data_IF_524935156899
#
_entry.id   IF_524935156899
#
_cell.length_a   1.000
_cell.length_b   1.000
_cell.length_c   1.000
_cell.angle_alpha   90.00
_cell.angle_beta   90.00
_cell.angle_gamma   90.00
#
_symmetry.space_group_name_H-M   'P 1'
#
loop_
_entity.id
_entity.type
_entity.pdbx_description
1 polymer ?
#
# COMPACT_ATOMS: atom_id res chain seq x y z
N UNK A 1 18.78 -4.24 12.94
CA UNK A 1 18.72 -3.06 14.88
C UNK A 1 17.51 -3.52 15.12
N UNK A 2 17.16 -4.17 16.47
CA UNK A 2 15.44 -3.62 17.27
C UNK A 2 15.66 -3.24 17.91
N UNK A 3 14.65 -2.81 18.64
CA UNK A 3 13.96 -1.83 20.09
C UNK A 3 13.32 -2.75 20.80
N UNK A 4 13.66 -3.34 22.09
CA UNK A 4 12.91 -3.88 22.61
C UNK A 4 12.79 -2.79 24.02
N UNK A 5 11.19 -2.64 24.15
CA UNK A 5 10.38 -1.76 25.46
C UNK A 5 9.32 -3.40 26.32
N UNK A 6 9.99 -3.23 27.37
CA UNK A 6 9.16 -4.45 28.45
C UNK A 6 9.67 -5.75 27.45
N UNK A 7 8.16 -6.56 27.41
CA UNK A 7 8.16 -7.75 26.65
C UNK A 7 7.77 -7.22 24.74
N UNK A 8 7.84 -6.18 24.26
CA UNK A 8 7.81 -6.06 23.00
C UNK A 8 8.72 -5.83 22.35
N UNK A 9 9.27 -6.41 21.16
CA UNK A 9 10.36 -6.11 20.49
C UNK A 9 9.76 -5.57 19.01
N UNK A 10 10.28 -3.94 18.71
CA UNK A 10 10.21 -3.44 17.59
C UNK A 10 11.26 -3.77 16.29
N UNK A 11 11.56 -4.46 15.72
CA UNK A 11 12.36 -5.04 14.74
C UNK A 11 11.90 -4.26 13.24
N UNK A 12 13.18 -3.69 12.79
CA UNK A 12 13.25 -2.46 11.49
C UNK A 12 13.56 -3.19 10.40
N UNK A 13 12.37 -3.67 9.78
CA UNK A 13 12.58 -4.65 8.36
C UNK A 13 13.74 -4.10 7.55
N UNK A 14 13.87 -2.86 7.55
CA UNK A 14 14.94 -2.47 6.36
C UNK A 14 16.14 -2.81 6.58
N UNK A 15 16.62 -3.55 7.78
CA UNK A 15 17.55 -3.97 7.83
C UNK A 15 18.14 -5.60 7.77
N UNK A 16 17.26 -6.01 7.13
CA UNK A 16 17.12 -7.21 6.83
C UNK A 16 16.39 -8.05 5.53
N UNK A 17 15.92 -6.51 4.99
CA UNK A 17 15.70 -6.71 3.23
C UNK A 17 16.57 -5.67 2.45
N UNK A 18 16.72 -6.04 1.15
CA UNK A 18 17.99 -5.09 0.88
C UNK A 18 17.19 -4.48 -0.49
N UNK A 19 15.85 -4.34 -0.49
CA UNK A 19 14.97 -3.63 -1.47
C UNK A 19 14.03 -2.76 -0.83
N UNK A 20 13.59 -1.96 -1.42
CA UNK A 20 11.89 -1.68 -1.25
C UNK A 20 10.68 -2.54 -1.31
N UNK A 21 9.69 -2.21 -0.19
CA UNK A 21 8.63 -3.42 -0.50
C UNK A 21 8.16 -3.25 -1.47
N UNK A 22 8.66 -2.45 -2.88
CA UNK A 22 7.76 -3.11 -4.01
C UNK A 22 8.50 -3.79 -4.80
N UNK A 23 9.67 -3.59 -4.60
CA UNK A 23 10.74 -4.84 -5.21
C UNK A 23 10.60 -6.20 -4.65
N UNK A 24 10.19 -5.72 -3.14
CA UNK A 24 10.06 -7.63 -2.80
C UNK A 24 8.92 -8.15 -3.26
N UNK A 25 7.99 -7.72 -3.12
CA UNK A 25 6.44 -7.69 -3.77
C UNK A 25 6.49 -8.78 -4.80
N UNK A 26 7.34 -7.44 -6.18
CA UNK A 26 7.46 -7.80 -7.33
C UNK A 26 8.31 -9.21 -7.53
N UNK A 27 9.18 -9.15 -6.61
CA UNK A 27 10.32 -10.89 -6.71
C UNK A 27 10.04 -11.96 -6.19
N UNK A 28 8.63 -11.97 -5.26
CA UNK A 28 7.88 -12.76 -4.76
C UNK A 28 7.00 -13.79 -5.56
N UNK A 29 7.03 -14.43 -6.12
CA UNK A 29 6.35 -15.61 -7.40
C UNK A 29 5.08 -16.49 -6.54
N UNK A 30 5.45 -16.49 -5.07
CA UNK A 30 4.32 -17.03 -4.07
C UNK A 30 3.32 -17.03 -3.30
N UNK A 31 2.03 -16.47 -3.24
CA UNK A 31 1.42 -15.51 -2.58
C UNK A 31 0.28 -16.52 -2.00
N UNK A 32 0.66 -17.89 -1.32
CA UNK A 32 -0.20 -18.92 -1.26
C UNK A 32 -2.30 -18.41 -0.54
N UNK A 33 -1.93 -17.62 0.35
CA UNK A 33 -3.11 -17.48 1.19
C UNK A 33 -3.97 -15.84 -0.37
N UNK A 34 -3.36 -14.88 -0.85
CA UNK A 34 -4.17 -14.71 -1.73
C UNK A 34 -4.58 -14.98 -2.88
N UNK A 35 -3.42 -15.99 -3.02
CA UNK A 35 -4.15 -16.74 -4.17
C UNK A 35 -5.38 -17.42 -4.16
N UNK A 36 -5.28 -18.07 -2.96
CA UNK A 36 -6.62 -18.54 -2.66
C UNK A 36 -7.85 -17.44 -2.58
N UNK A 37 -7.84 -16.65 -2.10
CA UNK A 37 -8.68 -15.56 -1.77
C UNK A 37 -9.04 -14.20 -2.88
N UNK A 38 -8.34 -14.31 -3.97
CA UNK A 38 -7.67 -13.37 -4.91
C UNK A 38 -7.80 -14.09 -6.35
N UNK A 39 -7.99 -15.17 -6.33
CA UNK A 39 -7.18 -15.78 -7.48
C UNK A 39 -7.36 -15.50 -8.72
N UNK A 40 -8.92 -14.85 -9.25
CA UNK A 40 -8.99 -14.06 -10.03
C UNK A 40 -8.42 -12.85 -10.29
N UNK A 41 -7.85 -12.36 -9.46
CA UNK A 41 -7.55 -10.40 -9.69
C UNK A 41 -6.27 -10.72 -8.60
N UNK A 42 -5.32 -12.13 -9.00
CA UNK A 42 -4.17 -12.18 -8.36
C UNK A 42 -2.91 -11.08 -8.39
N UNK A 43 -3.14 -11.01 -10.30
CA UNK A 43 -2.07 -10.13 -10.67
C UNK A 43 -2.29 -8.87 -9.95
N UNK A 44 -3.34 -8.61 -9.53
CA UNK A 44 -3.52 -7.13 -9.28
C UNK A 44 -3.16 -6.84 -7.70
N UNK A 45 -3.39 -7.90 -6.81
CA UNK A 45 -3.20 -7.92 -5.46
C UNK A 45 -1.62 -8.21 -5.30
N UNK A 46 -0.71 -8.85 -5.72
CA UNK A 46 0.78 -9.00 -5.52
C UNK A 46 1.70 -8.14 -5.69
N UNK A 47 1.03 -6.90 -6.66
CA UNK A 47 1.87 -5.52 -6.88
C UNK A 47 1.85 -5.15 -4.76
N UNK A 48 2.57 -3.71 -4.37
CA UNK A 48 2.09 -2.54 -3.86
C UNK A 48 1.22 -2.16 -4.02
N UNK A 49 0.20 -1.45 -2.89
CA UNK A 49 -0.78 -0.71 -2.77
C UNK A 49 -0.48 0.66 -2.63
N UNK A 50 -1.16 1.21 -3.77
CA UNK A 50 -0.83 3.19 -3.91
C UNK A 50 -2.00 3.54 -2.93
N UNK A 51 -1.07 4.47 -1.86
CA UNK A 51 -2.49 4.74 -0.70
C UNK A 51 -1.94 6.43 -0.72
N UNK A 52 -2.80 7.17 -0.18
CA UNK A 52 -2.06 8.83 0.09
C UNK A 52 -2.02 8.98 1.48
N UNK A 53 -0.67 8.23 2.24
CA UNK A 53 -0.49 8.53 3.62
C UNK A 53 -0.56 9.83 3.94
N UNK A 54 0.39 10.73 3.19
CA UNK A 54 0.12 12.01 3.63
C UNK A 54 -1.08 12.71 3.69
N UNK A 55 -2.18 12.34 2.98
CA UNK A 55 -3.48 13.06 2.97
C UNK A 55 -4.14 12.53 3.98
N UNK A 56 -3.61 11.58 4.73
CA UNK A 56 -4.43 10.90 6.03
C UNK A 56 -4.30 11.85 7.19
N UNK A 57 -4.56 12.27 7.69
CA UNK A 57 -3.90 13.24 8.50
C UNK A 57 -4.85 13.48 9.79
N UNK A 58 -5.82 12.50 9.64
CA UNK A 58 -6.83 12.33 10.70
C UNK A 58 -7.70 11.07 10.15
N UNK A 59 -8.94 10.05 11.01
CA UNK A 59 -9.16 9.58 10.54
C UNK A 59 -10.60 9.39 10.14
N UNK A 60 -11.16 10.35 10.35
CA UNK A 60 -12.46 11.06 9.83
C UNK A 60 -12.35 10.72 8.13
N UNK A 61 -11.14 11.28 7.22
CA UNK A 61 -10.59 10.95 5.80
C UNK A 61 -10.53 9.53 5.11
N UNK A 62 -10.56 8.56 6.11
CA UNK A 62 -10.95 7.35 5.92
C UNK A 62 -12.20 7.36 5.37
N UNK A 63 -13.37 8.05 5.61
CA UNK A 63 -14.37 7.61 5.48
C UNK A 63 -15.14 8.45 4.10
N UNK A 64 -13.79 9.18 3.23
CA UNK A 64 -14.30 9.82 2.46
C UNK A 64 -14.76 8.74 1.62
N UNK A 65 -15.50 9.15 0.27
CA UNK A 65 -16.16 8.02 -0.44
C UNK A 65 -15.43 7.83 -1.78
N UNK A 66 -14.10 8.99 -2.36
CA UNK A 66 -14.02 8.94 -3.34
C UNK A 66 -11.91 8.99 -2.93
N UNK A 67 -11.16 8.36 -3.93
CA UNK A 67 -9.77 9.06 -3.37
C UNK A 67 -8.95 10.16 -4.29
N UNK A 68 -8.48 10.68 -3.13
CA UNK A 68 -8.13 12.27 -3.52
C UNK A 68 -7.54 12.24 -4.92
N UNK A 69 -7.02 13.67 -5.10
CA UNK A 69 -6.64 14.16 -6.61
C UNK A 69 -5.24 13.64 -6.54
N UNK A 70 -4.73 12.91 -7.48
CA UNK A 70 -3.22 12.34 -7.80
C UNK A 70 -2.01 13.56 -6.86
N UNK A 71 -2.39 14.46 -7.21
CA UNK A 71 -1.39 15.90 -6.25
C UNK A 71 -1.34 15.38 -4.84
N UNK A 72 -2.22 14.96 -3.89
CA UNK A 72 -2.24 14.49 -2.56
C UNK A 72 -1.73 13.30 -2.28
N UNK A 73 -1.47 12.24 -3.13
CA UNK A 73 0.03 11.18 -3.46
C UNK A 73 1.11 11.61 -2.96
N UNK A 74 1.64 12.69 -2.50
CA UNK A 74 3.18 12.73 -2.38
C UNK A 74 3.94 12.41 -1.11
N UNK A 75 4.49 11.23 -1.47
CA UNK A 75 5.39 10.77 -0.29
C UNK A 75 6.63 11.94 0.31
N UNK A 76 6.10 12.04 1.64
CA UNK A 76 7.56 12.66 2.11
C UNK A 76 8.71 11.71 2.40
N UNK A 77 8.30 10.65 2.50
CA UNK A 77 9.55 9.49 2.80
C UNK A 77 10.93 9.46 1.45
N UNK A 78 9.80 9.38 0.09
CA UNK A 78 10.92 9.43 -1.02
C UNK A 78 11.00 11.10 -1.88
N UNK A 79 10.61 12.17 -1.53
CA UNK A 79 10.14 13.01 -1.82
C UNK A 79 9.62 13.67 -3.05
N UNK A 80 8.80 12.51 -3.59
CA UNK A 80 8.17 12.21 -4.90
C UNK A 80 6.59 11.94 -5.24
N UNK A 81 6.06 12.60 -6.19
CA UNK A 81 4.92 12.42 -6.60
C UNK A 81 4.53 11.07 -7.20
N UNK A 82 3.42 10.21 -6.97
CA UNK A 82 3.00 9.11 -7.73
C UNK A 82 2.98 9.42 -9.24
N UNK A 83 2.76 8.29 -10.50
CA UNK A 83 3.18 8.60 -11.73
C UNK A 83 1.24 8.09 -11.41
N UNK A 84 1.09 8.88 -13.58
CA UNK A 84 0.14 8.74 -13.41
C UNK A 84 -0.42 6.92 -13.68
N UNK A 85 0.20 6.02 -14.04
CA UNK A 85 0.04 4.63 -13.98
C UNK A 85 -0.14 4.16 -12.80
N UNK A 86 0.71 4.87 -11.45
CA UNK A 86 0.05 4.44 -10.29
C UNK A 86 -1.05 4.98 -10.01
N UNK A 87 -1.10 5.91 -10.15
CA UNK A 87 -2.56 6.33 -9.64
C UNK A 87 -3.88 5.53 -10.47
N UNK A 88 -3.20 5.43 -11.97
CA UNK A 88 -4.37 4.41 -12.26
C UNK A 88 -4.71 3.51 -11.90
N UNK A 89 -3.78 2.90 -11.37
CA UNK A 89 -3.61 1.79 -10.67
C UNK A 89 -4.35 1.52 -9.20
N UNK A 90 -4.40 2.58 -8.47
CA UNK A 90 -5.25 2.78 -7.40
C UNK A 90 -7.35 2.88 -7.55
N UNK A 91 -6.67 3.79 -8.60
CA UNK A 91 -8.28 3.74 -9.35
C UNK A 91 -9.04 2.53 -9.59
N UNK A 92 -8.54 1.89 -10.06
CA UNK A 92 -8.36 0.18 -10.53
C UNK A 92 -8.63 -0.55 -9.68
N UNK A 93 -7.49 -0.35 -8.39
CA UNK A 93 -8.06 -1.76 -7.54
C UNK A 93 -9.81 -1.07 -6.88
N UNK A 94 -9.74 0.26 -6.59
CA UNK A 94 -10.78 0.90 -5.40
C UNK A 94 -11.98 0.59 -6.25
N UNK A 95 -12.04 0.37 -7.61
CA UNK A 95 -13.10 0.22 -8.25
C UNK A 95 -13.28 -1.38 -8.62
N UNK A 96 -12.61 -1.91 -8.69
CA UNK A 96 -13.21 -3.57 -8.82
C UNK A 96 -13.05 -4.21 -7.47
N UNK A 97 -12.35 -3.86 -6.18
CA UNK A 97 -12.84 -3.94 -4.98
C UNK A 97 -14.50 -3.38 -4.71
N UNK A 98 -15.38 -2.40 -5.54
CA UNK A 98 -16.20 -1.96 -4.73
C UNK A 98 -15.93 -0.92 -3.52
N UNK A 99 -14.70 -0.49 -3.48
CA UNK A 99 -14.56 0.32 -2.37
C UNK A 99 -15.38 1.40 -1.97
N UNK A 100 -16.30 1.29 -0.69
CA UNK A 100 -17.40 2.79 -0.91
C UNK A 100 -16.31 4.09 -0.11
N UNK A 101 -15.22 3.74 0.36
CA UNK A 101 -14.69 4.67 1.59
C UNK A 101 -13.05 4.29 1.10
N UNK A 102 -12.48 5.23 1.19
CA UNK A 102 -11.15 5.36 1.31
C UNK A 102 -9.99 4.23 2.32
N UNK A 103 -11.18 3.73 3.38
CA UNK A 103 -10.45 2.79 4.57
C UNK A 103 -10.82 1.64 4.27
N UNK A 104 -11.64 1.39 2.82
CA UNK A 104 -11.73 -0.07 2.53
C UNK A 104 -11.12 -0.61 2.05
#
# INVERSE_FOLDING_TARGET
MSVTIGHLKFIDSAQFTINSLESLARLCNNFPSLDVHFADNASMMRRKGIFPYEYLTNFSRLNETSLPPREEFYSMLTGEHITDSEYQHALDIYSLFGCKNIGD
#
